data_IF_427943651599
#
_entry.id   IF_427943651599
#
_cell.length_a   1.000
_cell.length_b   1.000
_cell.length_c   1.000
_cell.angle_alpha   90.00
_cell.angle_beta   90.00
_cell.angle_gamma   90.00
#
_symmetry.space_group_name_H-M   'P 1'
#
loop_
_entity.id
_entity.type
_entity.pdbx_description
1 polymer ?
#
# COMPACT_ATOMS: atom_id res chain seq x y z
N UNK A 1 -31.17 -2.99 12.53
CA UNK A 1 -29.98 -2.87 12.37
C UNK A 1 -29.79 -2.08 13.61
N UNK A 2 -28.95 -2.46 14.59
CA UNK A 2 -29.18 -1.98 15.96
C UNK A 2 -27.32 -1.29 15.80
N UNK A 3 -27.24 0.17 17.05
CA UNK A 3 -25.98 1.02 17.49
C UNK A 3 -26.31 1.12 18.82
N UNK A 4 -24.88 1.59 19.12
CA UNK A 4 -24.93 1.84 20.45
C UNK A 4 -24.23 2.40 21.27
N UNK A 5 -24.45 3.89 22.30
CA UNK A 5 -23.14 4.38 22.24
C UNK A 5 -23.74 5.14 24.02
N UNK A 6 -22.12 5.40 24.74
CA UNK A 6 -22.38 5.82 26.00
C UNK A 6 -22.87 7.54 26.13
N UNK A 7 -23.05 7.84 27.49
CA UNK A 7 -23.76 9.01 27.73
C UNK A 7 -22.80 10.17 27.25
N UNK A 8 -20.89 10.18 26.52
CA UNK A 8 -20.24 10.85 25.57
C UNK A 8 -20.35 10.79 24.28
N UNK A 9 -21.56 9.90 23.57
CA UNK A 9 -21.77 10.07 22.88
C UNK A 9 -20.61 9.07 21.53
N UNK A 10 -19.72 8.16 22.69
CA UNK A 10 -18.95 7.77 21.58
C UNK A 10 -19.53 5.93 21.27
N UNK A 11 -18.86 5.60 20.02
CA UNK A 11 -19.66 4.84 19.79
C UNK A 11 -19.57 3.00 19.83
N UNK A 12 -20.29 2.06 21.34
CA UNK A 12 -19.94 1.31 21.61
C UNK A 12 -19.82 -0.07 21.37
N UNK A 13 -21.01 -0.26 20.10
CA UNK A 13 -21.56 -1.14 19.86
C UNK A 13 -22.25 -1.35 18.37
N UNK A 14 -21.91 -1.77 17.26
CA UNK A 14 -22.95 -2.32 16.27
C UNK A 14 -23.30 -3.69 15.42
N UNK A 15 -24.56 -3.73 14.91
CA UNK A 15 -24.40 -4.70 14.54
C UNK A 15 -23.73 -4.77 12.59
N UNK A 16 -23.66 -6.00 12.42
CA UNK A 16 -23.18 -5.79 11.27
C UNK A 16 -24.10 -5.53 9.99
N UNK A 17 -25.54 -5.52 9.89
CA UNK A 17 -26.21 -4.87 9.70
C UNK A 17 -26.04 -3.48 9.38
N UNK A 18 -25.51 -2.45 10.63
CA UNK A 18 -25.57 -1.29 10.27
C UNK A 18 -23.94 -0.79 9.92
N UNK A 19 -22.70 -1.81 10.60
CA UNK A 19 -21.70 -1.20 9.79
C UNK A 19 -21.73 -1.59 8.19
N UNK A 20 -22.05 -2.30 7.82
CA UNK A 20 -21.87 -2.57 5.86
C UNK A 20 -22.95 -1.55 5.87
N UNK A 21 -24.30 -0.83 6.32
CA UNK A 21 -24.95 -0.07 5.80
C UNK A 21 -24.54 1.13 5.78
N UNK A 22 -23.41 1.74 6.90
CA UNK A 22 -22.48 2.51 6.25
C UNK A 22 -21.16 2.34 5.36
N UNK A 23 -20.90 1.15 4.97
CA UNK A 23 -19.36 1.24 4.29
C UNK A 23 -18.37 0.90 4.55
N UNK A 24 -18.56 -0.12 6.52
CA UNK A 24 -17.18 -0.34 6.71
C UNK A 24 -17.58 -1.80 6.96
N UNK A 25 -15.96 -2.66 7.27
CA UNK A 25 -16.38 -3.92 7.15
C UNK A 25 -15.85 -4.60 8.83
N UNK A 26 -15.67 -3.26 9.71
CA UNK A 26 -15.42 -3.41 11.03
C UNK A 26 -16.05 -2.82 11.77
N UNK A 27 -16.42 -3.51 13.14
CA UNK A 27 -16.82 -2.07 14.53
C UNK A 27 -15.61 -1.34 14.56
N UNK A 28 -14.05 -1.46 14.51
CA UNK A 28 -13.04 -1.01 14.53
C UNK A 28 -13.03 0.42 13.96
N UNK A 29 -13.25 -0.11 12.39
CA UNK A 29 -12.95 1.20 11.44
C UNK A 29 -14.32 2.10 11.33
N UNK A 30 -15.36 1.49 11.74
CA UNK A 30 -16.74 2.48 11.79
C UNK A 30 -16.29 2.88 13.23
N UNK A 31 -16.14 2.83 14.10
CA UNK A 31 -15.71 3.54 15.71
C UNK A 31 -14.44 4.79 15.45
N UNK A 32 -13.48 4.60 13.90
CA UNK A 32 -12.21 5.32 14.17
C UNK A 32 -12.70 5.91 13.59
N UNK A 33 -14.05 6.34 12.40
CA UNK A 33 -14.35 7.42 11.74
C UNK A 33 -15.07 8.20 12.08
N UNK A 34 -15.02 9.26 11.21
CA UNK A 34 -15.78 10.17 11.69
C UNK A 34 -17.60 10.70 11.49
N UNK A 35 -18.20 9.61 10.69
CA UNK A 35 -19.31 9.26 10.17
C UNK A 35 -20.32 9.41 11.16
N UNK A 36 -20.26 9.10 12.47
CA UNK A 36 -21.19 9.26 13.77
C UNK A 36 -21.40 10.77 14.20
N UNK A 37 -19.92 11.54 13.41
CA UNK A 37 -20.59 12.91 13.65
C UNK A 37 -21.43 13.83 13.24
N UNK A 38 -21.55 13.19 11.54
CA UNK A 38 -22.73 13.42 10.92
C UNK A 38 -24.05 13.31 11.13
N UNK A 39 -24.30 12.28 12.46
CA UNK A 39 -25.48 11.94 12.61
C UNK A 39 -26.74 13.02 12.93
N UNK A 40 -28.11 13.21 12.69
CA UNK A 40 -28.32 14.13 13.22
C UNK A 40 -29.53 13.31 13.25
N UNK A 41 -30.68 14.43 14.72
CA UNK A 41 -32.02 13.61 15.10
C UNK A 41 -32.75 14.46 14.25
N UNK A 42 -33.81 14.37 13.33
CA UNK A 42 -34.51 15.42 12.76
C UNK A 42 -36.15 14.75 12.94
N UNK A 43 -37.10 15.55 13.09
CA UNK A 43 -38.63 14.44 13.36
C UNK A 43 -38.76 13.67 13.94
N UNK A 44 -37.67 12.67 14.80
CA UNK A 44 -38.00 11.60 15.13
C UNK A 44 -37.51 10.26 14.10
N UNK A 45 -36.39 10.91 12.95
CA UNK A 45 -35.80 10.32 12.19
C UNK A 45 -34.46 10.41 12.26
N UNK A 46 -33.45 9.01 12.44
CA UNK A 46 -32.08 9.61 12.28
C UNK A 46 -31.56 9.73 10.68
N UNK A 47 -31.19 10.98 10.57
CA UNK A 47 -30.61 11.46 9.30
C UNK A 47 -28.90 11.06 9.59
N UNK A 48 -28.25 10.56 8.77
CA UNK A 48 -26.69 10.53 8.51
C UNK A 48 -26.50 10.95 6.94
N UNK A 49 -25.38 11.92 7.15
CA UNK A 49 -25.32 12.16 5.80
C UNK A 49 -23.77 11.80 5.23
N UNK A 50 -23.10 10.92 4.24
CA UNK A 50 -22.41 11.29 4.19
C UNK A 50 -22.17 11.31 2.41
N UNK A 51 -21.10 11.37 2.09
CA UNK A 51 -20.48 12.36 0.41
C UNK A 51 -21.50 11.51 -0.57
N UNK A 52 -21.50 10.74 -0.64
CA UNK A 52 -22.19 9.21 -1.61
C UNK A 52 -23.69 8.97 -1.51
N UNK A 53 -24.19 9.29 -0.26
CA UNK A 53 -25.29 8.53 0.31
C UNK A 53 -26.13 9.49 1.41
N UNK A 54 -27.29 9.68 1.55
CA UNK A 54 -27.92 9.88 2.85
C UNK A 54 -29.13 9.14 3.03
N UNK A 55 -28.63 8.85 4.67
CA UNK A 55 -29.72 7.58 5.11
C UNK A 55 -30.45 8.24 6.19
N UNK A 56 -31.70 8.20 6.00
CA UNK A 56 -33.09 8.26 6.64
C UNK A 56 -33.59 6.85 7.58
N UNK A 57 -34.14 7.10 8.52
CA UNK A 57 -34.50 5.84 9.57
C UNK A 57 -35.04 6.64 10.41
N UNK A 58 -36.21 5.89 10.82
CA UNK A 58 -37.46 6.08 11.88
C UNK A 58 -36.11 5.03 13.12
N UNK A 59 -36.17 5.98 14.36
CA UNK A 59 -35.62 4.81 15.60
C UNK A 59 -36.47 4.70 16.75
N UNK A 60 -36.06 2.99 17.55
CA UNK A 60 -36.38 3.40 18.60
C UNK A 60 -35.04 3.34 19.25
N UNK A 61 -35.53 4.32 20.68
CA UNK A 61 -34.57 4.48 21.71
C UNK A 61 -34.62 3.69 22.86
N UNK A 62 -33.58 3.21 23.45
CA UNK A 62 -33.80 2.28 24.86
C UNK A 62 -32.46 2.78 25.33
N UNK A 63 -32.72 3.03 26.62
CA UNK A 63 -31.93 3.09 27.83
C UNK A 63 -31.73 1.63 28.24
N UNK A 64 -29.98 0.91 28.92
CA UNK A 64 -29.93 -0.01 28.82
C UNK A 64 -28.90 0.41 30.32
N UNK A 65 -29.01 -0.51 31.52
CA UNK A 65 -28.28 0.02 32.48
C UNK A 65 -27.32 -1.11 32.40
N UNK A 66 -26.17 -1.18 32.95
CA UNK A 66 -25.04 -1.92 32.69
C UNK A 66 -24.38 -1.97 34.17
N UNK A 67 -23.74 -3.02 34.23
CA UNK A 67 -22.96 -3.42 35.59
C UNK A 67 -21.64 -1.85 35.91
N UNK A 68 -21.91 -0.91 35.90
CA UNK A 68 -21.20 0.76 36.01
C UNK A 68 -21.67 1.70 34.76
N UNK A 69 -21.76 1.49 34.25
CA UNK A 69 -22.33 2.60 33.04
C UNK A 69 -23.62 2.56 32.36
N UNK A 70 -24.40 3.62 32.10
CA UNK A 70 -25.66 3.78 31.37
C UNK A 70 -25.14 3.92 30.09
N UNK A 71 -25.85 3.12 28.67
CA UNK A 71 -25.73 2.91 27.63
C UNK A 71 -27.17 2.83 26.71
N UNK A 72 -27.38 3.44 25.60
CA UNK A 72 -28.30 4.12 25.08
C UNK A 72 -28.12 2.64 23.43
N UNK A 73 -29.42 2.20 23.49
CA UNK A 73 -29.04 1.46 21.82
C UNK A 73 -30.67 2.02 21.26
N UNK A 74 -29.77 1.99 19.82
CA UNK A 74 -30.89 2.67 19.26
C UNK A 74 -31.04 1.29 17.67
N UNK A 75 -32.48 1.30 17.64
CA UNK A 75 -32.85 0.14 16.69
C UNK A 75 -33.48 1.28 15.70
N UNK A 76 -32.67 1.06 14.44
CA UNK A 76 -33.05 1.92 13.20
C UNK A 76 -34.21 0.96 12.37
N UNK A 77 -35.22 1.29 12.19
CA UNK A 77 -36.88 1.28 11.42
C UNK A 77 -36.66 1.54 9.77
N UNK A 78 -37.31 0.87 8.81
CA UNK A 78 -37.87 1.98 7.89
C UNK A 78 -36.59 2.44 7.25
N UNK A 79 -35.30 1.72 7.16
CA UNK A 79 -34.46 2.45 6.81
C UNK A 79 -34.29 2.91 4.99
N UNK A 80 -34.38 4.09 4.59
CA UNK A 80 -34.03 5.01 3.70
C UNK A 80 -33.59 5.23 3.29
N UNK A 81 -32.19 4.67 1.87
CA UNK A 81 -30.97 5.00 1.70
C UNK A 81 -31.36 5.66 0.52
N UNK A 82 -30.96 7.44 0.53
CA UNK A 82 -31.06 8.11 -0.88
C UNK A 82 -29.45 8.02 -1.16
N UNK A 83 -29.20 7.16 -2.23
CA UNK A 83 -27.76 7.24 -2.86
C UNK A 83 -27.81 8.57 -3.39
N UNK A 84 -26.94 9.90 -2.98
CA UNK A 84 -26.53 10.77 -3.68
C UNK A 84 -25.91 10.15 -5.24
N UNK A 85 -27.22 10.56 -6.07
CA UNK A 85 -26.34 10.20 -7.42
C UNK A 85 -24.64 10.97 -7.74
N UNK A 86 -23.97 9.99 -7.81
CA UNK A 86 -22.86 10.30 -7.96
C UNK A 86 -22.49 11.12 -9.17
N UNK A 87 -23.52 10.61 -10.00
CA UNK A 87 -23.21 11.13 -11.51
C UNK A 87 -23.81 12.52 -11.60
N UNK A 88 -24.43 13.46 -11.17
CA UNK A 88 -24.48 15.10 -10.81
C UNK A 88 -23.41 15.85 -10.38
N UNK A 89 -22.50 15.26 -8.96
CA UNK A 89 -21.60 16.09 -8.80
C UNK A 89 -20.33 15.69 -8.94
N UNK A 90 -20.30 14.65 -9.36
CA UNK A 90 -18.80 14.66 -10.54
C UNK A 90 -18.87 15.17 -11.79
N UNK A 91 -19.84 15.84 -12.33
CA UNK A 91 -19.51 16.80 -13.12
C UNK A 91 -18.95 18.33 -13.29
N UNK A 92 -18.59 18.26 -11.80
CA UNK A 92 -17.35 19.66 -11.71
C UNK A 92 -15.96 18.62 -12.42
N UNK A 93 -16.14 18.17 -13.68
CA UNK A 93 -14.89 17.90 -13.67
C UNK A 93 -15.12 16.56 -15.10
N UNK A 94 -15.96 16.10 -15.29
CA UNK A 94 -16.19 15.10 -16.48
C UNK A 94 -15.15 16.32 -17.68
N UNK A 95 -14.05 16.25 -17.36
CA UNK A 95 -12.99 16.65 -18.71
C UNK A 95 -13.61 16.31 -19.97
N UNK A 96 -14.32 16.45 -20.82
CA UNK A 96 -14.71 15.72 -22.27
C UNK A 96 -13.15 15.88 -23.50
N UNK A 97 -12.67 15.73 -22.79
CA UNK A 97 -10.98 15.80 -23.52
C UNK A 97 -10.22 14.54 -22.93
N UNK A 98 -10.98 13.45 -23.38
CA UNK A 98 -9.85 12.09 -22.30
C UNK A 98 -9.47 11.99 -23.78
N UNK A 99 -7.69 12.09 -24.05
CA UNK A 99 -7.15 11.63 -25.15
C UNK A 99 -7.38 9.90 -25.03
N UNK A 100 -6.88 9.05 -26.04
CA UNK A 100 -7.24 7.94 -26.13
C UNK A 100 -5.80 7.37 -25.82
N UNK A 101 -5.85 6.74 -25.14
CA UNK A 101 -4.16 5.73 -24.48
C UNK A 101 -3.79 5.12 -25.90
N UNK A 102 -2.68 5.40 -26.58
CA UNK A 102 -2.39 4.61 -27.42
C UNK A 102 -1.18 3.56 -27.35
N UNK A 103 -1.62 2.17 -27.03
CA UNK A 103 -0.59 1.10 -27.04
C UNK A 103 0.41 0.76 -28.47
N UNK A 104 1.55 1.25 -28.44
CA UNK A 104 2.56 0.15 -29.49
C UNK A 104 2.92 -0.99 -29.43
N UNK A 105 1.61 -1.88 -29.97
CA UNK A 105 1.83 -3.14 -29.81
C UNK A 105 3.32 -3.70 -30.68
N UNK A 106 3.51 -2.98 -31.44
CA UNK A 106 4.90 -3.39 -32.15
C UNK A 106 6.08 -3.72 -31.47
N UNK A 107 6.17 -2.49 -30.58
CA UNK A 107 7.19 -2.33 -29.57
C UNK A 107 7.28 -3.05 -28.05
N UNK A 108 5.81 -2.74 -27.66
CA UNK A 108 5.48 -3.40 -26.22
C UNK A 108 5.59 -4.98 -26.49
N UNK A 109 5.05 -5.48 -28.07
CA UNK A 109 5.08 -7.06 -28.09
C UNK A 109 6.73 -7.45 -28.31
N UNK A 110 7.62 -6.97 -29.16
CA UNK A 110 8.69 -7.56 -29.06
C UNK A 110 9.80 -7.07 -27.65
N UNK A 111 9.11 -6.43 -26.62
CA UNK A 111 10.19 -6.10 -25.23
C UNK A 111 9.52 -7.17 -24.51
N UNK A 112 8.61 -7.34 -24.96
CA UNK A 112 7.98 -8.99 -23.86
C UNK A 112 7.97 -10.24 -24.59
N UNK A 113 8.74 -10.74 -25.59
CA UNK A 113 8.61 -11.69 -26.33
C UNK A 113 7.71 -12.20 -26.87
N UNK A 114 6.62 -11.26 -27.52
CA UNK A 114 5.27 -12.20 -27.72
C UNK A 114 5.37 -11.83 -28.98
N UNK A 115 4.35 -12.64 -29.89
CA UNK A 115 3.62 -12.25 -31.37
C UNK A 115 2.66 -11.14 -31.20
N UNK A 116 2.70 -9.96 -32.04
CA UNK A 116 1.43 -9.32 -31.79
C UNK A 116 0.12 -9.61 -32.10
N UNK A 117 -0.30 -10.64 -32.39
CA UNK A 117 -1.57 -11.71 -32.25
C UNK A 117 -1.83 -11.78 -30.69
N UNK A 118 -0.43 -12.90 -30.18
CA UNK A 118 -0.40 -12.95 -28.58
C UNK A 118 -0.33 -11.45 -28.29
N UNK A 119 0.12 -10.83 -28.00
CA UNK A 119 0.11 -9.46 -27.48
C UNK A 119 -1.79 -9.15 -27.08
N UNK A 120 -2.01 -9.17 -28.33
CA UNK A 120 -3.45 -8.27 -28.28
C UNK A 120 -4.21 -9.84 -27.90
N UNK A 121 -4.53 -10.97 -27.98
CA UNK A 121 -4.94 -11.88 -27.11
C UNK A 121 -5.19 -12.29 -25.68
N UNK A 122 -3.61 -11.43 -25.14
CA UNK A 122 -3.30 -11.09 -23.90
C UNK A 122 -4.32 -9.79 -23.26
N UNK A 123 -3.73 -8.86 -24.18
CA UNK A 123 -4.91 -7.75 -23.90
C UNK A 123 -6.17 -7.41 -23.62
N UNK A 124 -7.16 -8.97 -24.75
CA UNK A 124 -8.15 -8.82 -24.39
C UNK A 124 -8.58 -9.86 -23.50
N UNK A 125 -7.82 -10.63 -22.89
CA UNK A 125 -7.59 -11.45 -21.44
C UNK A 125 -7.62 -10.78 -20.59
N UNK A 126 -6.87 -9.78 -20.38
CA UNK A 126 -7.08 -8.80 -19.44
C UNK A 126 -7.89 -7.63 -19.36
N UNK A 127 -8.72 -7.36 -20.41
CA UNK A 127 -9.78 -6.70 -20.19
C UNK A 127 -10.91 -7.22 -19.70
N UNK A 128 -10.92 -8.41 -20.13
CA UNK A 128 -12.39 -9.81 -19.96
C UNK A 128 -12.05 -10.16 -19.01
N UNK A 129 -10.72 -10.22 -18.50
CA UNK A 129 -10.92 -10.56 -16.54
C UNK A 129 -11.02 -9.32 -15.65
N UNK A 130 -10.78 -8.15 -16.20
CA UNK A 130 -11.19 -6.63 -15.34
C UNK A 130 -12.42 -6.71 -15.24
N UNK A 131 -13.03 -6.70 -16.33
CA UNK A 131 -14.87 -6.61 -17.01
C UNK A 131 -15.00 -8.02 -15.50
N UNK A 132 -15.04 -9.01 -15.74
CA UNK A 132 -15.37 -10.06 -15.00
C UNK A 132 -15.33 -9.85 -13.31
N UNK A 133 -13.73 -9.00 -13.05
CA UNK A 133 -13.28 -8.88 -11.50
C UNK A 133 -14.32 -7.46 -10.68
N UNK A 134 -14.99 -7.11 -11.78
CA UNK A 134 -15.52 -5.59 -11.26
C UNK A 134 -16.21 -5.57 -10.01
N UNK A 135 -17.06 -6.70 -9.76
CA UNK A 135 -17.77 -7.07 -8.40
C UNK A 135 -16.69 -7.24 -6.88
N UNK A 136 -15.85 -7.66 -7.66
CA UNK A 136 -14.36 -8.30 -6.69
C UNK A 136 -13.67 -7.28 -6.47
N UNK A 137 -13.58 -5.87 -7.47
CA UNK A 137 -12.25 -5.14 -6.92
C UNK A 137 -13.21 -3.76 -6.00
N UNK A 138 -14.74 -3.83 -6.58
CA UNK A 138 -15.31 -3.18 -5.74
C UNK A 138 -15.51 -3.63 -4.53
N UNK A 139 -15.62 -5.03 -4.27
CA UNK A 139 -15.85 -5.55 -2.42
C UNK A 139 -14.43 -5.46 -2.10
N UNK A 140 -13.27 -4.95 -2.88
CA UNK A 140 -11.77 -4.51 -2.30
C UNK A 140 -11.16 -6.20 -2.19
N UNK A 141 -11.23 -7.12 -3.20
CA UNK A 141 -10.77 -8.52 -2.68
C UNK A 141 -8.91 -7.98 -3.37
N UNK A 142 -8.12 -8.53 -2.50
CA UNK A 142 -6.18 -7.31 -2.84
C UNK A 142 -6.06 -8.80 -3.74
N UNK A 143 -6.24 -9.98 -3.72
CA UNK A 143 -6.06 -10.83 -4.10
C UNK A 143 -6.02 -10.68 -5.85
N UNK A 144 -7.69 -10.17 -6.34
CA UNK A 144 -7.95 -9.56 -8.02
C UNK A 144 -7.55 -8.11 -8.15
N UNK A 145 -7.33 -7.54 -7.16
CA UNK A 145 -6.22 -6.48 -7.52
C UNK A 145 -4.42 -6.73 -7.99
N UNK A 146 -4.14 -7.19 -7.07
CA UNK A 146 -2.90 -7.88 -7.37
C UNK A 146 -2.79 -8.30 -8.63
N UNK A 147 -3.36 -9.67 -9.25
CA UNK A 147 -4.00 -9.98 -9.82
C UNK A 147 -3.78 -9.42 -11.74
N UNK A 148 -5.01 -8.07 -11.33
CA UNK A 148 -4.77 -7.51 -12.94
C UNK A 148 -4.05 -6.66 -12.09
N UNK A 149 -3.35 -5.55 -11.34
CA UNK A 149 -2.03 -5.36 -11.44
C UNK A 149 -0.66 -5.83 -11.92
N UNK A 150 -0.67 -7.07 -11.78
CA UNK A 150 0.87 -7.87 -12.60
C UNK A 150 0.15 -8.47 -14.01
N UNK A 151 -1.26 -8.18 -14.38
CA UNK A 151 -1.45 -8.44 -15.90
C UNK A 151 -0.89 -7.15 -16.71
N UNK A 152 -1.60 -6.04 -15.70
CA UNK A 152 -1.43 -4.80 -16.29
C UNK A 152 0.43 -4.44 -16.61
N UNK A 153 0.89 -4.91 -15.32
CA UNK A 153 2.86 -4.88 -15.61
C UNK A 153 2.95 -5.89 -16.79
N UNK A 154 2.79 -6.97 -16.65
CA UNK A 154 3.75 -7.80 -18.25
C UNK A 154 2.77 -7.41 -19.17
N UNK A 155 1.46 -6.41 -19.61
CA UNK A 155 1.24 -6.28 -20.35
C UNK A 155 1.99 -4.09 -20.81
N UNK A 156 2.99 -3.85 -20.01
CA UNK A 156 3.23 -3.04 -19.67
C UNK A 156 2.54 -1.58 -20.03
N UNK A 157 1.35 -1.39 -19.31
CA UNK A 157 0.74 -0.40 -19.02
C UNK A 157 0.59 0.20 -17.22
N UNK A 158 1.85 1.09 -17.25
CA UNK A 158 1.94 1.59 -16.45
C UNK A 158 1.17 1.87 -15.78
N UNK A 159 -0.02 3.73 -16.37
CA UNK A 159 -0.86 3.85 -15.61
C UNK A 159 -2.25 3.25 -15.27
N UNK A 160 -2.54 2.05 -15.80
CA UNK A 160 -3.37 0.90 -14.82
C UNK A 160 -2.67 0.34 -13.98
N UNK A 161 -1.88 -0.07 -13.57
CA UNK A 161 -1.09 -0.75 -12.92
C UNK A 161 -1.01 -0.20 -11.62
N UNK A 162 -0.70 1.64 -11.98
CA UNK A 162 -0.42 2.70 -10.57
C UNK A 162 -2.42 2.65 -10.20
N UNK A 163 -3.04 2.47 -11.00
CA UNK A 163 -4.35 2.85 -10.14
C UNK A 163 -4.93 1.84 -9.69
N UNK A 164 -4.41 0.48 -10.25
CA UNK A 164 -4.72 -1.14 -8.88
C UNK A 164 -4.19 -1.25 -7.72
N UNK A 165 -2.90 -0.26 -7.95
CA UNK A 165 -2.52 -0.21 -6.55
C UNK A 165 -2.66 0.57 -5.49
N UNK A 166 -3.43 1.77 -6.03
CA UNK A 166 -3.85 2.58 -5.39
C UNK A 166 -5.35 2.26 -4.75
N UNK A 167 -5.88 1.81 -5.59
CA UNK A 167 -7.14 0.48 -4.95
C UNK A 167 -6.94 0.02 -4.22
N UNK A 168 -5.87 -0.95 -4.17
CA UNK A 168 -5.37 -1.73 -2.94
C UNK A 168 -5.38 -0.99 -2.04
N UNK A 169 -5.21 0.03 -1.58
CA UNK A 169 -4.07 0.65 0.01
C UNK A 169 -5.49 1.08 0.26
N UNK A 170 -6.53 1.76 -0.40
CA UNK A 170 -7.47 2.62 0.27
C UNK A 170 -8.62 2.14 0.60
N UNK A 171 -9.17 2.42 1.31
CA UNK A 171 -10.78 2.02 2.18
C UNK A 171 -11.59 2.09 1.53
N UNK A 172 -12.74 1.07 1.46
CA UNK A 172 -13.42 0.67 0.41
C UNK A 172 -14.77 2.06 -0.17
N UNK A 173 -14.32 2.98 0.57
CA UNK A 173 -14.95 4.35 0.27
C UNK A 173 -14.57 5.01 -0.42
N UNK A 174 -13.11 4.78 -0.14
CA UNK A 174 -12.19 5.33 -1.57
C UNK A 174 -11.92 5.07 -2.78
N UNK A 175 -12.42 4.05 -2.77
CA UNK A 175 -11.51 2.87 -4.18
C UNK A 175 -12.72 2.96 -5.32
N UNK A 176 -14.00 3.05 -5.00
CA UNK A 176 -15.18 3.51 -5.76
C UNK A 176 -14.55 4.95 -7.15
N UNK A 177 -14.30 5.96 -6.75
CA UNK A 177 -13.78 6.81 -7.70
C UNK A 177 -12.42 6.41 -8.68
N UNK A 178 -11.77 5.58 -7.95
CA UNK A 178 -10.50 5.27 -8.64
C UNK A 178 -10.67 3.80 -9.66
N UNK A 179 -11.71 3.35 -9.11
CA UNK A 179 -12.54 2.47 -9.72
C UNK A 179 -13.20 2.82 -11.12
N UNK A 180 -14.06 3.77 -10.89
CA UNK A 180 -14.27 4.27 -12.21
C UNK A 180 -12.98 5.02 -13.21
N UNK A 181 -12.27 5.71 -12.30
CA UNK A 181 -11.34 5.98 -12.97
C UNK A 181 -10.14 5.53 -13.85
N UNK A 182 -10.27 3.26 -13.08
CA UNK A 182 -9.42 2.20 -13.78
C UNK A 182 -10.14 2.06 -15.11
N UNK A 183 -11.54 1.96 -15.08
CA UNK A 183 -12.80 1.42 -15.86
C UNK A 183 -12.67 2.21 -17.41
N UNK A 184 -12.24 4.00 -16.71
CA UNK A 184 -12.31 5.16 -17.96
C UNK A 184 -11.41 4.42 -18.51
N UNK A 185 -10.25 4.75 -17.85
CA UNK A 185 -9.03 4.61 -18.62
C UNK A 185 -8.59 3.16 -19.25
N UNK A 186 -9.36 2.04 -18.80
CA UNK A 186 -9.56 0.88 -19.83
C UNK A 186 -10.28 1.03 -21.12
N UNK A 187 -11.30 2.05 -20.97
CA UNK A 187 -11.73 2.13 -22.20
C UNK A 187 -11.27 2.77 -23.50
N UNK A 188 -10.30 3.97 -22.92
CA UNK A 188 -9.57 4.87 -23.43
C UNK A 188 -8.25 3.58 -23.97
N UNK A 189 -8.00 2.80 -24.02
CA UNK A 189 -6.94 1.65 -24.33
C UNK A 189 -7.01 1.37 -26.08
N UNK A 190 -6.29 2.28 -26.73
CA UNK A 190 -6.06 2.27 -28.25
C UNK A 190 -5.03 1.36 -28.95
N UNK A 191 -5.13 0.48 -30.30
CA UNK A 191 -3.65 0.28 -30.87
C UNK A 191 -4.20 0.73 -31.99
N UNK A 192 -4.71 1.52 -32.40
CA UNK A 192 -4.74 2.44 -33.36
C UNK A 192 -4.13 4.27 -33.28
N UNK A 193 -3.04 4.10 -34.18
CA UNK A 193 -2.38 5.85 -33.59
C UNK A 193 -3.09 6.68 -34.18
N UNK A 194 -3.68 7.39 -32.95
CA UNK A 194 -4.07 8.58 -33.78
C UNK A 194 -3.72 9.53 -34.74
N UNK A 195 -4.20 10.37 -35.34
CA UNK A 195 -3.71 11.10 -36.29
C UNK A 195 -3.49 12.38 -35.97
N UNK A 196 -3.70 12.62 -34.51
CA UNK A 196 -2.88 13.92 -33.92
C UNK A 196 -2.31 13.44 -32.76
N UNK A 197 -1.34 12.31 -32.79
CA UNK A 197 -1.13 11.64 -31.69
C UNK A 197 0.78 12.20 -31.92
N UNK A 198 0.97 13.76 -31.78
CA UNK A 198 2.16 14.00 -30.80
C UNK A 198 2.32 13.15 -29.91
N UNK A 199 4.03 12.54 -30.20
CA UNK A 199 4.45 12.00 -29.36
C UNK A 199 4.45 12.57 -27.94
N UNK A 200 4.38 14.44 -27.64
CA UNK A 200 4.64 15.25 -26.57
C UNK A 200 3.35 15.43 -26.09
N UNK A 201 2.04 15.18 -26.78
CA UNK A 201 0.71 15.53 -26.39
C UNK A 201 -0.37 14.48 -25.18
N UNK A 202 0.60 13.95 -24.64
CA UNK A 202 0.01 13.32 -23.15
C UNK A 202 -0.07 14.33 -22.43
N UNK A 203 -1.18 15.03 -22.52
CA UNK A 203 -1.61 15.87 -21.61
C UNK A 203 -1.15 15.66 -20.10
N UNK A 204 0.29 15.70 -19.61
CA UNK A 204 0.86 15.86 -18.50
C UNK A 204 0.04 16.23 -17.34
N UNK A 205 -0.49 15.70 -16.67
CA UNK A 205 -1.23 16.38 -15.53
C UNK A 205 -0.40 17.20 -14.26
N UNK A 206 1.12 16.50 -15.37
CA UNK A 206 1.96 16.99 -13.75
C UNK A 206 3.30 17.40 -15.09
N UNK A 207 3.25 19.02 -14.81
CA UNK A 207 3.95 19.96 -15.61
C UNK A 207 5.45 19.77 -16.37
N UNK A 208 6.07 19.56 -17.02
CA UNK A 208 6.98 20.15 -17.75
C UNK A 208 8.41 19.71 -17.39
N UNK A 209 9.03 18.51 -18.22
CA UNK A 209 10.35 18.74 -18.29
C UNK A 209 10.31 17.53 -19.80
N UNK A 210 11.04 18.00 -21.39
CA UNK A 210 11.07 17.11 -22.26
C UNK A 210 12.09 16.40 -22.05
N UNK A 211 12.21 15.37 -22.64
CA UNK A 211 13.54 14.57 -23.06
C UNK A 211 12.28 12.80 -23.22
N UNK A 212 11.67 12.79 -24.26
CA UNK A 212 10.64 11.47 -23.95
C UNK A 212 11.10 9.95 -24.32
N UNK A 213 12.46 9.98 -25.16
CA UNK A 213 12.86 8.93 -26.02
C UNK A 213 13.46 7.78 -25.19
N UNK A 214 14.56 8.62 -24.01
CA UNK A 214 15.36 7.44 -23.30
C UNK A 214 14.79 7.12 -21.92
N UNK A 215 13.66 7.80 -21.55
CA UNK A 215 12.27 7.46 -20.06
C UNK A 215 12.09 6.34 -20.14
N UNK A 216 11.19 5.62 -21.30
CA UNK A 216 10.49 4.51 -21.38
C UNK A 216 11.44 3.13 -21.12
N UNK A 217 12.91 3.11 -21.78
CA UNK A 217 13.94 2.29 -21.63
C UNK A 217 14.70 2.14 -20.18
N UNK A 218 14.27 3.29 -19.54
CA UNK A 218 15.23 3.27 -18.50
C UNK A 218 14.37 3.16 -17.39
N UNK A 219 13.00 3.46 -17.54
CA UNK A 219 11.70 2.96 -16.23
C UNK A 219 11.49 1.90 -16.71
N UNK A 220 11.86 1.13 -18.02
CA UNK A 220 11.41 -0.57 -18.35
C UNK A 220 12.51 -1.24 -17.26
N UNK A 221 14.00 -1.20 -17.78
CA UNK A 221 15.34 -1.47 -17.25
C UNK A 221 15.23 -1.06 -15.29
N UNK A 222 15.06 -0.37 -15.02
CA UNK A 222 15.03 -0.01 -13.66
C UNK A 222 13.64 -1.17 -12.89
N UNK A 223 12.71 -0.79 -13.62
CA UNK A 223 11.78 -1.68 -13.23
C UNK A 223 12.06 -3.29 -13.70
N UNK A 224 12.67 -3.54 -14.00
CA UNK A 224 13.10 -5.09 -14.49
C UNK A 224 14.32 -5.83 -13.39
N UNK A 225 14.97 -4.54 -12.64
CA UNK A 225 16.04 -4.78 -11.69
C UNK A 225 15.12 -4.56 -10.31
N UNK A 226 13.92 -4.08 -10.01
CA UNK A 226 12.98 -3.43 -8.75
C UNK A 226 12.18 -5.56 -8.48
N UNK A 227 12.45 -6.30 -9.95
CA UNK A 227 11.64 -7.07 -9.74
C UNK A 227 12.50 -8.73 -9.10
N UNK A 228 13.65 -8.51 -9.81
CA UNK A 228 14.87 -9.49 -9.51
C UNK A 228 15.00 -10.26 -7.96
N UNK A 229 15.14 -8.88 -7.42
CA UNK A 229 14.30 -9.36 -5.30
C UNK A 229 13.16 -9.86 -5.31
N UNK A 230 12.17 -10.32 -5.74
CA UNK A 230 10.69 -10.64 -5.73
C UNK A 230 10.57 -11.81 -5.82
N UNK A 231 11.35 -12.27 -7.42
CA UNK A 231 10.88 -13.55 -7.64
C UNK A 231 12.33 -14.94 -8.05
N UNK A 232 12.97 -14.66 -6.50
CA UNK A 232 13.99 -15.56 -5.99
C UNK A 232 13.40 -16.66 -5.00
N UNK A 233 11.81 -16.44 -4.53
CA UNK A 233 11.45 -17.14 -3.49
C UNK A 233 10.89 -18.61 -4.22
N UNK A 234 11.46 -18.84 -5.85
CA UNK A 234 10.38 -20.12 -6.07
C UNK A 234 10.86 -21.03 -7.10
N UNK A 235 12.50 -20.77 -6.90
CA UNK A 235 13.60 -22.16 -7.40
C UNK A 235 14.28 -22.53 -6.77
N UNK A 236 14.05 -23.66 -5.62
CA UNK A 236 14.97 -24.89 -5.57
C UNK A 236 13.94 -26.12 -4.99
N UNK A 237 13.83 -26.77 -6.39
CA UNK A 237 13.42 -28.40 -6.43
C UNK A 237 14.93 -28.93 -6.75
N UNK A 238 15.18 -29.77 -6.53
CA UNK A 238 15.02 -30.87 -5.00
C UNK A 238 16.11 -32.39 -5.15
N UNK A 239 16.41 -32.90 -4.45
CA UNK A 239 15.32 -34.01 -3.58
C UNK A 239 15.58 -34.13 -2.42
N UNK A 240 14.45 -34.21 -1.50
CA UNK A 240 14.11 -34.85 -0.41
C UNK A 240 14.87 -35.33 0.46
N UNK A 241 14.61 -34.73 1.61
CA UNK A 241 14.46 -35.97 3.06
C UNK A 241 14.14 -35.29 3.99
N UNK A 242 12.88 -35.82 4.60
CA UNK A 242 12.84 -35.21 6.33
C UNK A 242 11.36 -34.28 6.39
N UNK A 243 10.49 -33.99 6.63
CA UNK A 243 9.54 -33.59 7.08
C UNK A 243 10.17 -33.53 8.65
N UNK A 244 9.61 -31.65 8.90
CA UNK A 244 9.67 -31.29 9.78
C UNK A 244 8.59 -29.93 9.58
N UNK A 245 7.71 -29.13 10.37
CA UNK A 245 6.94 -28.56 10.34
C UNK A 245 7.53 -26.75 10.46
N UNK A 246 7.29 -25.98 10.08
CA UNK A 246 7.62 -24.82 10.66
C UNK A 246 6.99 -24.50 11.91
N UNK A 247 7.97 -24.31 13.56
CA UNK A 247 7.06 -24.34 14.49
C UNK A 247 6.49 -23.15 14.65
N UNK A 248 5.07 -22.71 15.16
CA UNK A 248 4.38 -21.67 15.53
C UNK A 248 5.12 -21.10 16.50
N UNK A 249 5.04 -19.74 15.35
CA UNK A 249 5.43 -18.45 17.03
C UNK A 249 5.02 -18.66 18.30
N UNK A 250 5.96 -18.10 18.71
CA UNK A 250 6.07 -17.54 20.40
C UNK A 250 5.78 -16.30 20.32
N UNK A 251 4.64 -15.73 21.41
CA UNK A 251 4.45 -14.20 22.21
C UNK A 251 5.88 -13.90 22.42
N UNK A 252 6.00 -12.70 22.50
CA UNK A 252 6.86 -11.63 22.69
C UNK A 252 7.14 -11.76 24.16
N UNK A 253 6.76 -12.02 25.25
CA UNK A 253 6.58 -12.28 26.50
C UNK A 253 7.71 -13.07 26.64
N UNK A 254 8.00 -14.81 26.28
CA UNK A 254 8.37 -15.89 25.73
C UNK A 254 10.11 -15.58 26.04
N UNK A 255 10.67 -14.56 25.10
CA UNK A 255 11.73 -14.15 24.67
C UNK A 255 12.63 -14.00 26.33
N UNK A 256 12.20 -13.27 26.94
CA UNK A 256 12.63 -12.72 27.99
C UNK A 256 13.34 -14.16 29.05
N UNK A 257 12.74 -15.41 28.96
CA UNK A 257 12.82 -16.18 29.88
C UNK A 257 14.02 -17.44 29.20
N UNK A 258 14.31 -17.32 28.25
CA UNK A 258 15.24 -18.54 27.85
C UNK A 258 16.95 -17.73 27.49
N UNK A 259 17.36 -17.04 28.12
CA UNK A 259 18.56 -15.98 27.87
C UNK A 259 19.24 -16.30 29.05
N UNK A 260 19.37 -17.90 29.91
CA UNK A 260 20.73 -18.06 30.77
C UNK A 260 21.12 -19.31 30.00
N UNK A 261 22.37 -19.77 29.40
CA UNK A 261 23.46 -19.52 29.71
C UNK A 261 24.41 -19.44 28.49
N UNK A 262 25.27 -18.52 28.97
CA UNK A 262 26.60 -18.62 28.09
C UNK A 262 27.10 -18.25 26.67
N UNK A 263 26.66 -16.39 26.70
CA UNK A 263 27.11 -15.94 25.41
C UNK A 263 27.55 -14.71 26.22
N UNK A 264 28.82 -14.76 25.66
CA UNK A 264 30.09 -13.12 26.39
C UNK A 264 29.63 -12.19 25.30
N UNK A 265 28.18 -12.04 24.48
CA UNK A 265 27.75 -11.35 23.42
C UNK A 265 27.39 -10.08 24.22
N UNK A 266 27.94 -8.67 24.25
CA UNK A 266 26.87 -7.35 24.88
C UNK A 266 25.55 -7.17 24.26
N UNK A 267 25.13 -7.12 24.40
CA UNK A 267 23.31 -7.14 24.60
C UNK A 267 22.94 -5.23 23.99
N UNK A 268 22.47 -5.28 22.91
CA UNK A 268 22.17 -3.94 22.19
C UNK A 268 20.98 -3.43 22.77
N UNK A 269 21.05 -2.20 22.99
CA UNK A 269 19.47 -1.44 23.29
C UNK A 269 19.19 -0.56 22.04
N UNK A 270 18.25 -0.64 21.16
CA UNK A 270 17.88 0.62 20.19
C UNK A 270 16.24 0.96 20.55
N UNK A 271 16.24 1.11 21.84
CA UNK A 271 15.57 1.67 21.84
C UNK A 271 15.48 3.35 22.37
N UNK A 272 16.42 3.98 22.67
CA UNK A 272 16.84 5.33 23.08
C UNK A 272 17.91 5.73 21.70
N UNK A 273 18.31 5.12 20.99
CA UNK A 273 19.05 5.95 20.18
C UNK A 273 18.57 6.92 19.53
N UNK A 274 19.44 8.12 19.66
CA UNK A 274 19.05 9.54 19.25
C UNK A 274 19.06 9.30 17.43
N UNK A 275 18.36 10.26 17.01
CA UNK A 275 17.95 10.53 15.67
C UNK A 275 19.38 11.00 15.31
N UNK A 276 19.98 10.43 13.87
CA UNK A 276 20.99 10.99 13.31
C UNK A 276 20.65 11.45 12.07
N UNK A 277 21.09 12.73 11.46
CA UNK A 277 20.21 13.53 10.60
C UNK A 277 20.47 12.70 9.32
N UNK A 278 19.62 12.62 8.32
CA UNK A 278 19.54 11.93 6.79
C UNK A 278 19.34 13.37 5.60
N UNK A 279 20.04 13.24 4.54
CA UNK A 279 19.82 14.46 3.78
C UNK A 279 18.96 13.38 2.55
N UNK A 280 17.41 13.16 3.39
CA UNK A 280 16.63 12.61 2.14
C UNK A 280 15.89 13.49 1.81
N UNK A 281 15.26 13.45 0.26
CA UNK A 281 14.26 14.19 -0.31
C UNK A 281 13.52 13.10 -1.10
N UNK A 282 12.33 12.25 -1.24
CA UNK A 282 11.41 12.00 -1.84
C UNK A 282 11.16 12.92 -3.48
N UNK A 283 11.04 14.01 -3.13
CA UNK A 283 11.30 14.63 -4.56
C UNK A 283 12.46 14.55 -5.27
N UNK A 284 13.55 14.72 -4.63
CA UNK A 284 15.37 14.62 -5.39
C UNK A 284 14.97 13.27 -5.62
N UNK A 285 14.76 12.07 -4.78
CA UNK A 285 14.87 10.51 -5.28
C UNK A 285 13.82 10.50 -6.60
N UNK A 286 12.54 10.86 -6.78
CA UNK A 286 11.70 11.09 -7.37
C UNK A 286 12.35 11.60 -8.90
N UNK A 287 13.24 12.42 -8.83
CA UNK A 287 13.70 13.30 -9.59
C UNK A 287 14.97 12.44 -10.72
N UNK A 288 15.29 11.81 -9.82
CA UNK A 288 16.40 11.01 -10.22
C UNK A 288 16.24 9.49 -10.50
N UNK A 289 15.05 9.07 -9.87
CA UNK A 289 14.60 8.21 -10.10
C UNK A 289 13.67 8.07 -11.46
N UNK A 290 13.23 9.22 -12.11
CA UNK A 290 12.39 9.01 -12.97
C UNK A 290 10.97 9.05 -12.65
N UNK A 291 10.62 8.96 -11.47
CA UNK A 291 9.30 8.35 -10.94
C UNK A 291 8.17 9.24 -10.23
N UNK A 292 7.10 9.56 -10.35
CA UNK A 292 6.52 9.95 -9.61
C UNK A 292 6.89 10.09 -7.90
N UNK A 293 6.68 11.65 -7.33
CA UNK A 293 7.16 11.61 -6.18
C UNK A 293 6.13 10.99 -5.12
N UNK A 294 5.31 10.44 -4.83
CA UNK A 294 4.34 10.02 -4.45
C UNK A 294 4.10 8.46 -4.45
N UNK A 295 5.18 8.18 -5.37
CA UNK A 295 5.61 6.30 -5.66
C UNK A 295 6.85 6.19 -4.90
N UNK A 296 7.72 6.88 -4.66
CA UNK A 296 8.96 7.45 -4.44
C UNK A 296 8.38 6.94 -2.68
N UNK A 297 7.54 7.86 -2.64
CA UNK A 297 7.15 8.44 -0.83
C UNK A 297 6.53 6.78 -0.22
N UNK A 298 5.41 6.19 -1.41
CA UNK A 298 5.27 4.57 -1.24
C UNK A 298 6.24 3.77 -1.21
N UNK A 299 6.80 3.73 -2.01
CA UNK A 299 8.18 2.60 -1.40
C UNK A 299 9.35 2.71 -0.21
N UNK A 300 9.39 4.05 -0.01
CA UNK A 300 10.00 4.75 1.51
C UNK A 300 8.99 4.00 2.54
N UNK A 301 7.90 3.91 2.25
CA UNK A 301 6.97 3.56 3.82
C UNK A 301 7.11 2.00 3.20
N UNK A 302 7.16 1.40 2.48
CA UNK A 302 7.34 0.18 2.20
C UNK A 302 8.57 -0.40 2.70
N UNK A 303 9.74 0.17 2.74
CA UNK A 303 11.10 -0.15 2.99
C UNK A 303 11.11 -0.05 4.71
N UNK A 304 10.51 1.19 5.12
CA UNK A 304 10.22 1.68 6.40
C UNK A 304 9.91 0.55 7.27
N UNK A 305 8.42 -0.03 7.06
CA UNK A 305 8.15 -1.38 7.40
C UNK A 305 8.90 -2.66 7.06
N UNK A 306 9.10 -2.75 6.30
CA UNK A 306 10.38 -4.07 6.07
C UNK A 306 11.82 -3.92 7.04
N UNK A 307 12.05 -2.55 7.28
CA UNK A 307 13.17 -2.69 8.44
C UNK A 307 12.51 -2.87 9.41
N UNK A 308 11.49 -2.39 10.01
CA UNK A 308 11.48 -2.51 11.30
C UNK A 308 11.39 -4.04 11.65
N UNK A 309 10.48 -4.97 10.10
CA UNK A 309 10.46 -5.83 10.82
C UNK A 309 11.66 -7.13 10.73
N UNK A 310 12.70 -6.53 9.92
CA UNK A 310 14.04 -7.02 10.25
C UNK A 310 15.17 -6.86 11.24
N UNK A 311 15.03 -5.63 11.49
CA UNK A 311 15.36 -5.39 13.22
C UNK A 311 15.68 -6.38 13.97
N UNK A 312 14.41 -6.87 14.38
CA UNK A 312 14.40 -8.08 15.45
C UNK A 312 15.12 -9.31 14.78
N UNK A 313 15.41 -9.57 13.62
CA UNK A 313 16.21 -10.44 12.92
C UNK A 313 17.44 -10.19 13.08
N UNK A 314 17.71 -8.81 12.77
CA UNK A 314 19.41 -8.27 12.74
C UNK A 314 20.06 -8.16 13.86
N UNK A 315 18.92 -7.74 15.14
CA UNK A 315 19.55 -8.11 16.51
C UNK A 315 19.48 -9.72 17.06
N UNK A 316 18.71 -10.64 16.69
CA UNK A 316 18.96 -12.25 16.49
C UNK A 316 19.52 -12.54 16.23
N UNK A 317 20.36 -12.38 14.88
CA UNK A 317 21.32 -12.70 14.23
C UNK A 317 22.78 -12.39 14.66
N UNK A 318 22.70 -11.11 16.03
CA UNK A 318 24.00 -10.77 16.24
C UNK A 318 23.81 -11.37 17.93
N UNK A 319 23.22 -11.20 18.10
CA UNK A 319 23.02 -12.79 19.58
C UNK A 319 23.53 -13.88 19.41
N UNK A 320 23.12 -14.21 18.21
CA UNK A 320 23.45 -15.83 17.74
C UNK A 320 25.06 -15.39 16.96
N UNK A 321 25.57 -14.61 17.31
CA UNK A 321 26.93 -14.50 15.96
C UNK A 321 26.64 -14.98 14.71
N UNK A 322 25.51 -14.79 14.23
CA UNK A 322 25.44 -15.58 12.92
C UNK A 322 25.48 -14.23 11.80
N UNK A 323 26.86 -14.40 11.28
CA UNK A 323 27.65 -13.38 10.64
C UNK A 323 27.06 -13.55 8.96
N UNK A 324 27.08 -14.54 8.91
CA UNK A 324 26.37 -15.34 7.50
C UNK A 324 25.25 -14.52 6.95
N UNK A 325 24.28 -14.83 8.33
CA UNK A 325 22.68 -13.91 8.22
C UNK A 325 22.74 -12.61 7.98
N UNK A 326 23.83 -12.07 9.16
CA UNK A 326 23.93 -10.32 9.30
C UNK A 326 24.33 -9.66 7.65
N UNK A 327 25.22 -10.51 7.11
CA UNK A 327 25.85 -10.13 5.44
C UNK A 327 24.57 -10.66 4.63
N UNK A 328 23.35 -11.22 4.76
CA UNK A 328 22.76 -11.46 3.77
C UNK A 328 21.22 -10.43 4.09
N UNK A 329 21.12 -9.97 5.60
CA UNK A 329 19.94 -9.37 5.88
C UNK A 329 20.78 -7.77 4.95
N UNK A 330 22.20 -7.78 5.50
CA UNK A 330 22.67 -6.05 5.03
C UNK A 330 22.31 -5.67 3.51
N UNK A 331 23.03 -7.06 2.53
CA UNK A 331 23.27 -7.04 1.31
C UNK A 331 21.63 -6.35 0.82
N UNK A 332 20.38 -7.24 1.79
CA UNK A 332 19.26 -7.31 0.93
C UNK A 332 18.62 -5.81 1.18
N UNK A 333 18.89 -5.48 2.76
CA UNK A 333 18.45 -3.88 2.97
C UNK A 333 19.24 -2.27 1.79
N UNK A 334 20.42 -3.05 1.88
CA UNK A 334 21.47 -2.08 1.18
C UNK A 334 20.84 -2.07 -0.36
N UNK A 335 20.47 -2.92 -0.73
CA UNK A 335 20.06 -2.88 -2.31
C UNK A 335 18.84 -2.05 -2.21
N UNK A 336 17.54 -2.37 -1.53
CA UNK A 336 16.56 -1.36 -0.89
C UNK A 336 16.56 -0.03 -0.94
N UNK A 337 17.47 0.22 0.11
CA UNK A 337 18.20 1.42 0.22
C UNK A 337 18.94 2.16 -0.80
N UNK A 338 19.46 1.27 -0.78
CA UNK A 338 20.09 2.37 -2.32
C UNK A 338 19.18 2.43 -3.66
N UNK A 339 18.31 1.64 -4.18
CA UNK A 339 16.77 1.49 -4.99
C UNK A 339 16.50 2.96 -4.73
N UNK A 340 16.31 3.33 -3.69
CA UNK A 340 15.37 4.19 -2.85
C UNK A 340 16.10 5.76 -2.53
N UNK A 341 17.22 5.56 -3.39
CA UNK A 341 18.85 6.89 -3.51
C UNK A 341 18.62 7.22 -1.22
N UNK A 342 18.24 6.59 -0.64
CA UNK A 342 18.49 6.85 0.69
C UNK A 342 20.30 6.36 1.16
N UNK A 343 20.81 7.28 0.42
CA UNK A 343 22.36 7.06 0.52
C UNK A 343 22.99 7.17 1.64
N UNK A 344 22.93 7.44 2.86
CA UNK A 344 23.16 7.55 4.13
C UNK A 344 22.88 5.97 4.82
N UNK A 345 21.78 5.77 4.42
CA UNK A 345 21.41 4.29 4.69
C UNK A 345 22.26 2.86 3.99
N UNK A 346 22.06 3.02 2.92
CA UNK A 346 22.66 2.21 1.59
C UNK A 346 24.54 2.12 2.31
N UNK A 347 25.05 3.27 2.54
CA UNK A 347 26.62 3.73 3.31
C UNK A 347 26.73 2.38 4.05
N UNK A 348 25.86 2.59 5.36
CA UNK A 348 26.07 1.86 6.85
C UNK A 348 25.53 0.50 6.38
N UNK A 349 24.80 -0.22 5.23
CA UNK A 349 24.16 -1.49 5.09
C UNK A 349 25.10 -1.86 4.46
N UNK A 350 26.14 -1.70 3.82
CA UNK A 350 27.55 -1.62 3.52
C UNK A 350 28.38 -2.32 3.88
N UNK A 351 28.69 -1.04 5.14
CA UNK A 351 29.65 -0.87 6.03
C UNK A 351 29.62 -2.75 7.23
N UNK A 352 27.81 -2.96 7.29
CA UNK A 352 27.14 -4.10 8.20
C UNK A 352 27.50 -5.32 7.17
N UNK A 353 27.05 -5.03 5.54
CA UNK A 353 27.41 -6.40 4.66
C UNK A 353 28.77 -6.85 4.93
N UNK A 354 29.68 -5.96 4.91
CA UNK A 354 31.05 -6.34 5.05
C UNK A 354 31.96 -6.08 6.08
N UNK A 355 31.04 -6.48 7.16
CA UNK A 355 32.02 -6.16 8.03
C UNK A 355 32.07 -7.11 8.75
N UNK A 356 33.92 -7.53 9.07
CA UNK A 356 34.46 -9.38 9.82
C UNK A 356 34.67 -9.42 10.89
N UNK A 357 33.98 -8.34 11.63
CA UNK A 357 34.50 -8.07 13.08
C UNK A 357 33.14 -7.52 14.42
N UNK A 358 32.37 -8.60 14.24
CA UNK A 358 31.33 -8.84 15.63
C UNK A 358 31.40 -7.87 16.42
N UNK A 359 32.73 -7.03 16.91
CA UNK A 359 32.55 -6.52 18.03
C UNK A 359 32.18 -4.71 17.28
N UNK A 360 32.33 -4.65 15.90
CA UNK A 360 31.96 -3.62 15.41
C UNK A 360 30.66 -2.97 14.79
N UNK A 361 30.03 -4.20 14.97
CA UNK A 361 28.34 -4.51 14.55
C UNK A 361 27.38 -3.34 15.79
N UNK A 362 27.86 -3.79 17.16
CA UNK A 362 27.46 -2.95 18.03
C UNK A 362 27.01 -0.79 17.78
N UNK A 363 28.39 -0.62 17.33
CA UNK A 363 28.26 0.67 16.64
C UNK A 363 27.54 0.70 15.22
N UNK A 364 27.71 -0.08 14.30
CA UNK A 364 26.99 0.08 13.11
C UNK A 364 25.24 -0.15 13.18
N UNK A 365 24.94 -0.95 13.90
CA UNK A 365 23.60 -1.18 13.99
C UNK A 365 23.50 0.27 14.77
N UNK A 366 23.61 0.72 16.10
CA UNK A 366 23.00 1.84 16.39
C UNK A 366 23.41 3.15 15.69
N UNK A 367 24.04 3.56 14.43
CA UNK A 367 24.44 4.34 13.81
C UNK A 367 23.03 4.00 12.60
N UNK A 368 23.20 3.11 11.96
CA UNK A 368 21.99 2.28 11.39
C UNK A 368 20.31 2.91 11.49
N UNK A 369 20.33 2.45 12.63
CA UNK A 369 19.05 2.28 13.23
C UNK A 369 18.65 4.14 13.58
N UNK A 370 19.39 4.87 13.87
CA UNK A 370 19.70 6.10 14.59
C UNK A 370 19.17 7.15 12.81
N UNK A 371 19.63 7.23 11.68
CA UNK A 371 19.30 7.11 10.66
C UNK A 371 17.97 6.70 10.05
N UNK A 372 17.36 5.40 10.35
CA UNK A 372 16.26 4.97 9.94
C UNK A 372 15.33 5.43 10.46
N UNK A 373 15.70 6.01 11.85
CA UNK A 373 14.30 6.94 12.98
C UNK A 373 14.26 8.40 12.21
N UNK A 374 14.85 9.33 11.71
CA UNK A 374 15.14 10.48 11.14
C UNK A 374 14.78 10.32 10.27
N UNK A 375 14.96 9.07 8.73
CA UNK A 375 14.12 8.84 7.82
C UNK A 375 12.30 8.93 8.01
N UNK A 376 12.24 8.01 8.95
CA UNK A 376 10.73 7.45 9.69
C UNK A 376 10.29 8.65 9.55
N UNK A 377 11.35 9.77 10.95
CA UNK A 377 10.11 10.78 11.69
C UNK A 377 9.94 11.67 10.25
N UNK A 378 10.80 11.88 9.41
CA UNK A 378 10.92 12.71 8.23
C UNK A 378 9.71 12.53 7.21
N UNK A 379 9.45 11.35 7.26
CA UNK A 379 7.92 10.92 6.02
C UNK A 379 6.66 10.67 6.81
N UNK A 380 6.88 10.58 8.63
CA UNK A 380 5.63 10.90 9.00
C UNK A 380 5.39 11.77 9.00
N UNK A 381 6.46 13.10 9.42
CA UNK A 381 6.04 14.83 9.41
C UNK A 381 5.66 14.99 7.86
N UNK A 382 5.96 14.84 6.64
CA UNK A 382 5.33 14.92 5.52
C UNK A 382 4.00 14.42 5.70
N UNK A 383 3.43 12.97 5.48
CA UNK A 383 2.12 13.09 5.86
C UNK A 383 1.03 13.96 6.81
N UNK A 384 1.87 14.76 7.96
CA UNK A 384 0.67 15.61 8.64
C UNK A 384 0.82 17.28 8.20
N UNK A 385 1.86 17.41 7.14
CA UNK A 385 2.02 18.57 6.66
C UNK A 385 1.10 19.01 5.78
#
# INVERSE_FOLDING_TARGET
>A
MYYGYNDDKELIMADEAFIALLGFNSFKELRTSNVMDNLKFENKRIVIKQDYQTINSDFLHAEMYGIGEEFYLVELKNVEVLKTDIHTSIHKGLNTNYQAIYLDVYKISEEIGLSVNDYKLYLDSFIDQSIIDEQRLLDGNDKVVKNLSNLALTLKIPHINILLLKIQKLSHRERMPLIDEYYTKLALLTLEKPEDYASDEIEDIFEEDKNTEDKEEVLNARFSDLLKNVDEKEKINAPDKSNETPPLMPNHEAIEQQISTNSKVKQISLDNVPELAISYSPQTAADELNLPVVLIEEFVDDFIEQARQDKDHLLTSYYQQDMDNIHELGHKLKGAASNLRINELSDILEEIQFCSDHSQLEGLFIKYWGHFLSLENYMRKLKRA
#
